data_IF_792396054027
#
_entry.id   IF_792396054027
#
_cell.length_a   1.000
_cell.length_b   1.000
_cell.length_c   1.000
_cell.angle_alpha   90.00
_cell.angle_beta   90.00
_cell.angle_gamma   90.00
#
_symmetry.space_group_name_H-M   'P 1'
#
loop_
_entity.id
_entity.type
_entity.pdbx_description
1 polymer ?
#
# COMPACT_ATOMS: atom_id res chain seq x y z
N UNK A 1 -2.10 -8.19 -1.33
CA UNK A 1 -3.38 -7.69 -1.70
C UNK A 1 -3.27 -6.34 -1.01
N UNK A 2 -3.72 -5.01 -1.19
CA UNK A 2 -3.65 -3.94 -0.04
C UNK A 2 -4.82 -3.59 0.47
N UNK A 3 -4.54 -3.90 1.64
CA UNK A 3 -5.49 -2.91 2.26
C UNK A 3 -4.92 -1.42 3.17
N UNK A 4 -5.36 -0.46 2.96
CA UNK A 4 -4.63 0.66 3.75
C UNK A 4 -6.30 1.41 4.42
N UNK A 5 -5.92 1.91 5.64
CA UNK A 5 -6.87 2.30 6.31
C UNK A 5 -6.14 3.40 7.13
N UNK A 6 -6.71 5.01 6.49
CA UNK A 6 -6.18 5.91 7.77
C UNK A 6 -7.87 6.21 8.53
N UNK A 7 -7.05 5.73 9.71
CA UNK A 7 -8.04 6.30 10.70
C UNK A 7 -8.30 7.53 10.80
N UNK A 8 -7.16 8.33 10.70
CA UNK A 8 -7.15 9.68 11.30
C UNK A 8 -8.61 10.14 10.53
N UNK A 9 -8.37 9.78 9.10
CA UNK A 9 -9.43 10.76 8.17
C UNK A 9 -10.56 10.37 8.09
N UNK A 10 -11.06 8.63 8.61
CA UNK A 10 -12.32 7.90 8.66
C UNK A 10 -12.82 8.60 10.40
N UNK A 11 -12.42 8.11 11.45
CA UNK A 11 -12.71 8.44 12.60
C UNK A 11 -12.78 10.19 12.48
N UNK A 12 -12.46 11.49 11.92
CA UNK A 12 -12.66 12.85 11.51
C UNK A 12 -13.94 13.18 11.05
N UNK A 13 -14.12 11.69 10.26
CA UNK A 13 -15.61 12.34 9.49
C UNK A 13 -16.95 11.27 10.14
N UNK A 14 -16.49 10.13 10.93
CA UNK A 14 -17.41 9.82 11.82
C UNK A 14 -17.78 10.75 12.91
N UNK A 15 -16.70 11.47 13.73
CA UNK A 15 -16.91 12.13 14.93
C UNK A 15 -17.65 13.31 14.25
N UNK A 16 -18.83 14.19 14.44
CA UNK A 16 -19.28 15.29 14.45
C UNK A 16 -18.50 16.38 14.58
N UNK A 17 -18.42 16.66 13.33
CA UNK A 17 -17.57 18.07 13.52
C UNK A 17 -18.31 19.04 12.60
N UNK A 18 -19.20 19.77 13.13
CA UNK A 18 -20.38 20.88 12.75
C UNK A 18 -18.93 21.88 12.17
N UNK A 19 -19.04 21.92 10.39
CA UNK A 19 -18.30 23.15 10.16
C UNK A 19 -19.35 23.77 10.36
N UNK A 20 -18.61 25.29 11.76
CA UNK A 20 -19.55 26.05 11.45
C UNK A 20 -18.85 26.98 10.00
N UNK A 21 -19.63 27.61 9.60
CA UNK A 21 -19.24 28.38 8.48
C UNK A 21 -18.80 29.66 8.67
N UNK A 22 -17.34 30.05 8.85
CA UNK A 22 -16.89 31.41 9.16
C UNK A 22 -17.03 31.81 7.92
N UNK A 23 -17.71 32.98 7.76
CA UNK A 23 -17.85 33.64 6.57
C UNK A 23 -16.03 34.72 6.50
N UNK A 24 -15.42 34.33 5.43
CA UNK A 24 -14.09 35.04 5.61
C UNK A 24 -14.03 35.47 4.01
N UNK A 25 -14.17 37.43 4.81
CA UNK A 25 -14.05 38.13 3.26
C UNK A 25 -13.32 37.00 1.84
N UNK A 26 -13.63 37.98 0.71
CA UNK A 26 -13.36 38.23 -0.97
C UNK A 26 -11.85 38.81 -0.08
N UNK A 27 -10.81 38.32 0.00
CA UNK A 27 -9.65 38.91 -0.95
C UNK A 27 -8.49 37.98 -0.06
N UNK A 28 -7.92 37.74 -1.24
CA UNK A 28 -6.53 36.70 -0.92
C UNK A 28 -6.77 35.03 -1.65
N UNK A 29 -7.32 34.70 -2.65
CA UNK A 29 -7.53 33.58 -2.97
C UNK A 29 -7.20 33.45 -4.43
N UNK A 30 -7.24 34.19 -4.86
CA UNK A 30 -6.68 34.00 -6.34
C UNK A 30 -5.44 34.42 -6.57
N UNK A 31 -4.61 34.98 -5.47
CA UNK A 31 -3.27 35.31 -6.07
C UNK A 31 -2.13 33.99 -5.52
N UNK A 32 -2.53 32.92 -4.79
CA UNK A 32 -1.53 31.73 -4.60
C UNK A 32 -2.02 30.24 -5.78
N UNK A 33 -3.30 30.72 -6.44
CA UNK A 33 -3.20 29.81 -7.85
C UNK A 33 -1.96 30.28 -8.77
N UNK A 34 -1.65 31.61 -9.00
CA UNK A 34 -0.68 32.58 -10.10
C UNK A 34 0.38 31.57 -10.45
N UNK A 35 1.06 31.31 -8.81
CA UNK A 35 2.17 30.73 -8.38
C UNK A 35 2.61 29.64 -9.18
N UNK A 36 1.20 28.58 -9.07
CA UNK A 36 1.47 27.53 -9.88
C UNK A 36 1.26 27.36 -11.22
N UNK A 37 1.06 27.96 -11.65
CA UNK A 37 0.89 27.93 -13.52
C UNK A 37 1.78 27.99 -14.30
N UNK A 38 3.40 27.96 -13.97
CA UNK A 38 4.30 28.49 -14.56
C UNK A 38 4.87 26.95 -14.54
N UNK A 39 4.71 26.06 -13.06
CA UNK A 39 4.88 24.99 -12.76
C UNK A 39 4.22 23.48 -13.62
N UNK A 40 3.05 24.04 -13.68
CA UNK A 40 1.94 23.23 -14.61
C UNK A 40 2.49 23.25 -15.74
N UNK A 41 2.66 24.41 -16.68
CA UNK A 41 3.15 24.38 -17.87
C UNK A 41 4.78 23.86 -18.38
N UNK A 42 5.55 23.61 -17.35
CA UNK A 42 6.78 22.64 -17.11
C UNK A 42 6.32 21.52 -17.40
N UNK A 43 5.29 21.02 -16.11
CA UNK A 43 5.24 19.92 -16.15
C UNK A 43 4.80 18.86 -17.43
N UNK A 44 3.33 19.30 -17.74
CA UNK A 44 2.74 19.71 -19.48
C UNK A 44 3.95 19.33 -20.73
N UNK A 45 4.83 20.38 -20.43
CA UNK A 45 5.72 20.28 -21.50
C UNK A 45 6.69 19.11 -21.87
N UNK A 46 7.11 19.37 -20.27
CA UNK A 46 8.00 17.59 -20.16
C UNK A 46 7.09 16.24 -20.23
N UNK A 47 5.79 16.55 -20.06
CA UNK A 47 5.33 15.19 -20.13
C UNK A 47 5.12 14.84 -21.82
N UNK A 48 4.36 16.32 -22.65
CA UNK A 48 4.68 15.62 -24.07
C UNK A 48 6.15 15.61 -24.78
N UNK A 49 7.60 15.94 -24.19
CA UNK A 49 8.12 15.62 -24.94
C UNK A 49 8.96 13.84 -24.30
N UNK A 50 7.83 13.63 -23.37
CA UNK A 50 8.26 11.77 -23.14
C UNK A 50 7.80 11.21 -24.18
N UNK A 51 6.31 11.56 -24.11
CA UNK A 51 5.65 10.59 -25.01
C UNK A 51 5.58 10.93 -26.04
N UNK A 52 6.47 12.11 -27.27
CA UNK A 52 7.09 11.90 -28.20
C UNK A 52 8.15 11.06 -28.57
N UNK A 53 9.21 10.80 -27.57
CA UNK A 53 10.19 9.83 -27.06
C UNK A 53 9.79 8.59 -27.22
N UNK A 54 8.80 8.29 -26.23
CA UNK A 54 7.73 6.79 -26.45
C UNK A 54 7.50 6.44 -27.69
N UNK A 55 6.58 7.23 -28.56
CA UNK A 55 6.61 7.38 -29.76
C UNK A 55 7.56 6.88 -30.75
N UNK A 56 8.45 7.60 -30.96
CA UNK A 56 10.03 7.06 -31.57
C UNK A 56 10.19 5.54 -30.96
N UNK A 57 10.66 5.41 -29.38
CA UNK A 57 11.17 4.20 -29.34
C UNK A 57 9.84 3.28 -29.96
N UNK A 58 8.74 3.18 -30.18
CA UNK A 58 7.42 2.48 -30.90
C UNK A 58 7.80 1.78 -31.91
N UNK A 59 8.09 3.04 -32.67
CA UNK A 59 8.63 2.98 -34.19
C UNK A 59 9.68 2.07 -34.01
N UNK A 60 10.88 2.29 -33.47
CA UNK A 60 11.86 1.08 -33.50
C UNK A 60 11.93 -0.14 -33.08
N UNK A 61 11.04 -0.23 -32.46
CA UNK A 61 10.50 -1.62 -31.79
C UNK A 61 9.86 -2.71 -32.88
N UNK A 62 8.78 -1.88 -33.33
CA UNK A 62 8.35 -2.70 -34.77
C UNK A 62 9.14 -2.62 -36.37
N UNK A 63 10.34 -2.23 -36.03
CA UNK A 63 11.46 -2.09 -37.38
C UNK A 63 12.01 -3.36 -37.02
N UNK A 64 12.54 -4.13 -35.93
CA UNK A 64 12.81 -4.95 -35.32
C UNK A 64 12.55 -6.70 -35.55
N UNK A 65 11.02 -6.43 -35.33
CA UNK A 65 9.78 -7.88 -35.49
C UNK A 65 10.26 -8.93 -36.34
N UNK A 66 11.24 -8.07 -37.11
CA UNK A 66 12.20 -9.71 -38.08
C UNK A 66 13.09 -10.34 -37.32
N UNK A 67 12.71 -11.92 -36.88
CA UNK A 67 13.25 -12.46 -36.59
C UNK A 67 13.24 -12.94 -34.68
N UNK A 68 12.49 -13.30 -34.88
CA UNK A 68 11.83 -14.09 -33.55
C UNK A 68 11.25 -15.89 -34.24
N UNK A 69 11.59 -16.44 -34.26
CA UNK A 69 10.90 -17.98 -35.19
C UNK A 69 11.21 -19.08 -33.31
N UNK A 70 10.23 -19.23 -32.48
CA UNK A 70 10.16 -19.57 -31.73
C UNK A 70 9.86 -21.37 -31.79
N UNK A 71 10.40 -22.09 -31.94
CA UNK A 71 10.34 -23.98 -32.08
C UNK A 71 10.07 -24.38 -30.69
N UNK A 72 8.38 -24.58 -30.93
CA UNK A 72 8.23 -25.39 -29.65
C UNK A 72 8.47 -26.72 -29.83
N UNK A 73 9.63 -27.51 -28.56
CA UNK A 73 9.28 -29.23 -28.47
C UNK A 73 8.89 -29.54 -27.65
N UNK A 74 7.93 -30.66 -27.72
CA UNK A 74 6.75 -31.29 -26.83
C UNK A 74 8.03 -32.12 -25.57
N UNK A 75 7.23 -32.87 -24.58
CA UNK A 75 7.61 -33.00 -23.26
C UNK A 75 8.65 -34.23 -23.44
N UNK A 76 9.68 -33.59 -22.50
CA UNK A 76 10.60 -34.77 -21.79
C UNK A 76 10.44 -34.83 -20.13
N UNK A 77 10.16 -36.44 -20.02
CA UNK A 77 10.10 -36.21 -18.93
C UNK A 77 10.89 -36.55 -17.63
N UNK A 78 11.14 -35.44 -16.96
CA UNK A 78 11.91 -34.94 -15.94
C UNK A 78 11.46 -33.94 -15.34
N UNK A 79 12.11 -33.27 -13.77
CA UNK A 79 11.44 -32.74 -12.42
C UNK A 79 11.80 -31.22 -13.05
N UNK A 80 12.54 -31.16 -13.82
CA UNK A 80 13.56 -29.74 -14.08
C UNK A 80 13.18 -29.16 -15.57
N UNK A 81 12.43 -28.16 -15.14
CA UNK A 81 12.65 -26.69 -16.50
C UNK A 81 12.46 -27.28 -17.58
N UNK A 82 11.35 -26.21 -18.46
CA UNK A 82 11.16 -26.15 -19.61
C UNK A 82 12.08 -25.50 -20.12
N UNK A 83 13.27 -26.76 -21.21
CA UNK A 83 14.41 -25.89 -21.99
C UNK A 83 14.09 -24.88 -23.50
N UNK A 84 14.17 -23.39 -23.05
CA UNK A 84 13.76 -22.66 -24.41
C UNK A 84 15.28 -22.23 -24.88
N UNK A 85 15.43 -23.21 -26.54
CA UNK A 85 16.40 -23.00 -27.16
C UNK A 85 16.43 -22.00 -28.11
N UNK A 86 17.23 -20.88 -28.08
CA UNK A 86 17.09 -19.68 -29.49
C UNK A 86 18.02 -19.91 -29.87
N UNK A 87 18.21 -20.38 -31.38
CA UNK A 87 19.16 -19.94 -32.60
C UNK A 87 19.06 -18.99 -33.48
N UNK A 88 20.11 -18.07 -33.36
CA UNK A 88 19.86 -16.80 -33.73
C UNK A 88 21.57 -17.46 -35.36
N UNK A 89 21.01 -17.49 -36.34
CA UNK A 89 21.91 -17.53 -37.46
C UNK A 89 22.45 -16.30 -38.66
N UNK A 90 23.31 -15.97 -38.17
CA UNK A 90 24.22 -14.64 -38.82
C UNK A 90 25.04 -14.17 -37.97
N UNK A 91 25.93 -13.63 -39.24
CA UNK A 91 26.98 -13.05 -38.76
C UNK A 91 27.79 -11.81 -38.18
N UNK A 92 26.48 -10.61 -37.97
CA UNK A 92 25.93 -9.85 -37.64
C UNK A 92 25.53 -10.59 -35.59
N UNK A 93 25.36 -11.41 -35.58
CA UNK A 93 24.57 -12.34 -34.39
C UNK A 93 25.64 -11.76 -32.87
N UNK A 94 26.65 -11.57 -33.28
CA UNK A 94 27.83 -11.73 -31.73
C UNK A 94 27.13 -10.48 -30.86
N UNK A 95 27.35 -9.23 -31.75
CA UNK A 95 26.63 -7.54 -30.67
C UNK A 95 25.15 -8.23 -30.51
N UNK A 96 24.36 -8.89 -31.40
CA UNK A 96 22.71 -9.15 -30.50
C UNK A 96 22.62 -9.96 -29.70
N UNK A 97 23.67 -10.93 -29.86
CA UNK A 97 23.75 -12.16 -28.64
C UNK A 97 23.97 -11.27 -27.32
N UNK A 98 25.00 -10.95 -27.26
CA UNK A 98 25.73 -9.87 -26.16
C UNK A 98 24.24 -8.96 -25.52
N UNK A 99 23.87 -7.76 -26.12
CA UNK A 99 22.61 -7.23 -26.04
C UNK A 99 21.10 -8.21 -25.60
N UNK A 100 21.35 -9.33 -25.79
CA UNK A 100 19.93 -10.41 -25.54
C UNK A 100 20.93 -10.76 -23.98
N UNK A 101 22.04 -11.14 -23.78
CA UNK A 101 22.46 -11.44 -22.51
C UNK A 101 22.62 -10.69 -21.69
N UNK A 102 23.00 -9.75 -22.09
CA UNK A 102 22.93 -8.44 -20.82
C UNK A 102 21.38 -8.17 -20.59
N UNK A 103 20.09 -8.46 -20.96
CA UNK A 103 18.74 -8.04 -21.07
C UNK A 103 18.34 -9.19 -19.72
N UNK A 104 19.14 -10.58 -20.59
CA UNK A 104 18.56 -11.35 -19.55
C UNK A 104 19.00 -11.68 -18.71
N UNK A 105 20.18 -11.07 -17.71
CA UNK A 105 21.56 -10.68 -16.89
C UNK A 105 20.20 -9.82 -16.08
N UNK A 106 19.82 -8.28 -16.34
CA UNK A 106 18.63 -7.62 -15.81
C UNK A 106 17.49 -8.31 -15.53
N UNK A 107 16.70 -9.13 -16.06
CA UNK A 107 15.87 -9.52 -15.52
C UNK A 107 16.09 -10.93 -14.71
N UNK A 108 16.87 -10.95 -14.46
CA UNK A 108 17.27 -12.29 -13.31
C UNK A 108 17.55 -11.07 -11.64
N UNK A 109 18.46 -10.43 -12.05
CA UNK A 109 18.60 -9.25 -10.93
C UNK A 109 17.22 -8.60 -10.84
N UNK A 110 15.87 -8.34 -11.28
CA UNK A 110 15.18 -8.12 -10.51
C UNK A 110 14.55 -8.20 -8.93
N UNK A 111 14.81 -7.09 -7.98
CA UNK A 111 14.42 -7.85 -7.15
C UNK A 111 13.02 -8.31 -6.82
N UNK A 112 12.91 -10.03 -6.01
CA UNK A 112 11.40 -10.21 -5.81
C UNK A 112 10.74 -8.86 -4.78
N UNK A 113 9.77 -8.58 -5.46
CA UNK A 113 9.04 -7.58 -4.77
C UNK A 113 8.02 -8.46 -3.41
N UNK A 114 8.45 -8.14 -2.25
CA UNK A 114 8.37 -8.87 -1.06
C UNK A 114 7.39 -7.61 -0.45
N UNK A 115 6.34 -7.52 0.19
CA UNK A 115 5.39 -6.26 0.27
C UNK A 115 5.24 -6.88 1.90
N UNK A 116 5.47 -6.79 2.63
CA UNK A 116 5.51 -7.11 4.05
C UNK A 116 5.68 -5.62 4.88
N UNK A 117 4.60 -5.30 6.18
CA UNK A 117 4.61 -4.08 6.89
C UNK A 117 6.55 -3.35 6.89
N UNK A 118 7.00 -4.32 7.39
CA UNK A 118 8.74 -3.92 7.53
C UNK A 118 9.04 -2.90 6.25
N UNK A 119 8.79 -3.26 5.40
CA UNK A 119 9.29 -2.28 4.31
C UNK A 119 9.07 -0.82 4.39
N UNK A 120 7.68 -1.01 4.76
CA UNK A 120 7.30 0.51 5.22
C UNK A 120 8.12 1.26 6.37
N UNK A 121 8.31 0.64 7.44
CA UNK A 121 8.82 1.13 8.78
C UNK A 121 10.39 1.44 8.04
N UNK A 122 11.34 0.53 7.27
CA UNK A 122 12.46 0.54 6.66
C UNK A 122 12.60 1.72 5.91
N UNK A 123 11.88 1.79 4.77
CA UNK A 123 11.79 2.71 3.80
C UNK A 123 11.09 4.13 3.82
N UNK A 124 10.70 4.20 4.88
CA UNK A 124 9.49 5.19 5.26
C UNK A 124 9.64 6.06 6.61
N UNK A 125 9.80 7.25 6.77
CA UNK A 125 9.64 7.39 8.62
C UNK A 125 7.96 8.06 8.22
N UNK A 126 7.46 8.33 8.07
CA UNK A 126 5.84 8.26 7.84
C UNK A 126 5.47 7.37 7.16
N UNK A 127 4.46 6.82 7.29
CA UNK A 127 3.71 5.51 6.99
C UNK A 127 2.74 6.59 5.55
N UNK A 128 1.93 7.85 5.88
CA UNK A 128 1.31 8.46 5.31
C UNK A 128 2.01 9.49 4.87
N UNK A 129 1.81 9.89 3.36
CA UNK A 129 2.48 11.14 2.33
C UNK A 129 1.63 11.78 3.10
N UNK A 130 2.07 13.61 2.52
CA UNK A 130 0.91 15.10 2.63
C UNK A 130 -0.23 14.83 2.05
N UNK A 131 0.09 14.16 0.40
CA UNK A 131 -1.14 13.93 -0.19
C UNK A 131 -2.10 13.04 0.62
N UNK A 132 -2.07 11.83 1.84
CA UNK A 132 -2.95 11.39 2.42
C UNK A 132 -2.53 9.77 1.70
N UNK A 133 -1.86 9.74 0.58
CA UNK A 133 -1.60 8.31 0.48
C UNK A 133 -0.34 7.13 1.54
N UNK A 134 -0.90 5.69 1.00
CA UNK A 134 0.15 5.33 2.41
C UNK A 134 0.96 4.85 1.66
N UNK A 135 2.60 4.82 1.57
CA UNK A 135 3.60 4.02 0.97
C UNK A 135 3.20 3.11 0.95
N UNK A 136 2.37 2.05 1.71
CA UNK A 136 2.24 0.75 1.13
C UNK A 136 1.63 0.50 -0.22
N UNK A 137 1.22 1.67 -0.78
CA UNK A 137 0.59 1.58 -2.17
C UNK A 137 1.82 1.59 -3.51
N UNK A 138 3.10 1.91 -2.73
CA UNK A 138 4.13 2.20 -3.67
C UNK A 138 4.56 0.46 -4.03
N UNK A 139 4.03 -0.63 -3.36
CA UNK A 139 4.49 -1.84 -3.72
C UNK A 139 3.27 -1.88 -4.18
N UNK A 140 2.18 -2.32 -3.41
CA UNK A 140 0.80 -2.63 -3.84
C UNK A 140 -0.33 -1.69 -4.50
N UNK A 141 -0.09 -1.91 -5.70
CA UNK A 141 -0.44 -1.61 -7.37
C UNK A 141 -2.19 -1.30 -6.96
N UNK A 142 -2.87 -2.98 -7.02
CA UNK A 142 -3.74 -3.17 -6.82
C UNK A 142 -4.31 -2.48 -5.75
N UNK A 143 -5.76 -2.14 -5.80
CA UNK A 143 -6.69 -1.09 -5.28
C UNK A 143 -7.66 -2.16 -4.71
N UNK A 144 -8.13 -2.62 -3.00
CA UNK A 144 -9.19 -2.78 -2.87
C UNK A 144 -9.52 -2.17 -1.98
N UNK A 145 -11.34 -2.34 -1.26
CA UNK A 145 -11.87 -1.80 -0.34
C UNK A 145 -11.54 -2.27 0.64
N UNK A 146 -11.58 -0.97 2.46
CA UNK A 146 -11.19 -1.52 3.31
C UNK A 146 -12.15 -0.81 4.48
N UNK A 147 -12.71 -1.55 5.30
CA UNK A 147 -13.75 -1.01 6.38
C UNK A 147 -13.40 -0.94 7.49
N UNK A 148 -13.73 0.28 8.21
CA UNK A 148 -13.32 0.02 9.70
C UNK A 148 -14.46 0.63 10.18
N UNK A 149 -14.90 0.19 11.68
CA UNK A 149 -16.07 0.48 12.33
C UNK A 149 -15.07 0.91 13.91
N UNK A 150 -15.66 1.71 14.40
CA UNK A 150 -15.10 2.91 15.64
C UNK A 150 -16.75 3.34 15.86
N UNK A 151 -16.59 3.66 17.46
CA UNK A 151 -17.69 4.32 18.51
C UNK A 151 -17.65 5.80 17.53
N UNK A 152 -18.85 6.26 17.61
CA UNK A 152 -18.86 7.39 17.28
C UNK A 152 -17.98 8.40 18.18
N UNK A 153 -18.26 7.76 19.33
CA UNK A 153 -17.40 8.69 20.72
C UNK A 153 -17.03 7.95 21.38
N UNK A 154 -15.52 8.30 22.32
CA UNK A 154 -15.07 7.28 23.35
C UNK A 154 -14.93 8.89 24.74
N UNK A 155 -14.99 7.91 25.87
CA UNK A 155 -14.89 8.45 26.82
C UNK A 155 -13.36 8.85 27.06
N UNK A 156 -12.59 9.65 28.03
CA UNK A 156 -11.04 9.88 28.14
C UNK A 156 -11.43 8.57 29.04
N UNK A 157 -9.90 8.05 28.98
CA UNK A 157 -8.86 7.20 29.41
C UNK A 157 -9.84 5.57 29.29
N UNK A 158 -10.62 5.29 28.35
CA UNK A 158 -11.55 4.37 28.31
C UNK A 158 -11.55 3.82 26.72
N UNK A 159 -10.71 2.27 27.47
CA UNK A 159 -10.48 1.36 26.30
C UNK A 159 -12.08 1.05 25.31
N UNK A 160 -11.30 1.19 23.97
CA UNK A 160 -12.92 0.91 23.02
C UNK A 160 -12.25 -0.01 22.12
N UNK A 161 -13.33 -0.26 20.84
CA UNK A 161 -12.87 -1.82 20.25
C UNK A 161 -12.91 -0.77 18.50
N UNK A 162 -12.14 -0.83 17.71
CA UNK A 162 -12.12 -0.37 16.64
C UNK A 162 -11.77 -2.27 15.82
N UNK A 163 -13.08 -1.92 14.74
CA UNK A 163 -13.05 -3.35 13.81
C UNK A 163 -12.73 -2.57 12.67
N UNK A 164 -11.61 -3.54 12.28
CA UNK A 164 -11.04 -3.45 10.83
C UNK A 164 -11.29 -4.45 10.03
N UNK A 165 -11.95 -4.40 8.85
CA UNK A 165 -12.80 -5.24 8.04
C UNK A 165 -12.16 -4.96 6.37
N UNK A 166 -11.60 -6.20 6.02
CA UNK A 166 -10.67 -6.21 5.24
C UNK A 166 -11.00 -7.32 3.86
N UNK A 167 -12.20 -7.20 3.30
CA UNK A 167 -13.15 -7.93 2.33
C UNK A 167 -12.11 -8.59 1.24
N UNK A 168 -11.76 -9.67 0.44
CA UNK A 168 -11.57 -10.60 -0.36
C UNK A 168 -12.01 -11.52 -0.55
N UNK A 169 -12.08 -12.19 -2.05
CA UNK A 169 -12.98 -13.10 -2.39
C UNK A 169 -11.72 -14.22 -2.08
N UNK A 170 -12.21 -15.35 -0.90
CA UNK A 170 -11.54 -16.69 -0.24
C UNK A 170 -11.58 -17.82 -1.38
N UNK A 171 -12.12 -17.43 -2.56
CA UNK A 171 -12.17 -18.91 -3.43
C UNK A 171 -11.01 -18.36 -4.24
N UNK A 172 -10.42 -16.85 -4.29
CA UNK A 172 -9.49 -16.33 -5.13
C UNK A 172 -7.82 -16.44 -4.79
N UNK A 173 -7.38 -17.26 -5.18
CA UNK A 173 -6.05 -17.78 -4.82
C UNK A 173 -4.68 -16.93 -5.23
N UNK A 174 -3.53 -16.41 -4.70
CA UNK A 174 -2.80 -16.06 -5.20
C UNK A 174 -1.67 -16.76 -5.32
N UNK A 175 -0.60 -16.22 -6.58
CA UNK A 175 0.73 -17.03 -7.46
C UNK A 175 1.56 -16.32 -5.65
N UNK A 176 2.50 -17.42 -5.05
CA UNK A 176 3.07 -17.23 -3.99
C UNK A 176 4.80 -17.38 -4.92
N UNK A 177 5.30 -16.86 -4.23
CA UNK A 177 7.34 -16.77 -4.62
C UNK A 177 7.87 -18.03 -4.93
N UNK A 178 7.13 -19.12 -5.10
CA UNK A 178 7.62 -20.64 -5.49
C UNK A 178 6.62 -20.69 -6.76
N UNK A 179 5.78 -19.68 -7.47
CA UNK A 179 4.78 -20.03 -8.39
C UNK A 179 3.93 -20.64 -8.54
N UNK A 180 3.46 -21.37 -7.00
CA UNK A 180 2.19 -21.76 -7.66
C UNK A 180 1.02 -21.22 -6.78
N UNK A 181 0.05 -21.68 -7.06
CA UNK A 181 -1.35 -20.72 -6.81
C UNK A 181 -1.56 -21.26 -4.83
N UNK A 182 -1.30 -20.28 -4.14
CA UNK A 182 -1.67 -20.39 -2.58
C UNK A 182 -2.38 -19.15 -1.97
N UNK A 183 -3.07 -19.37 -0.59
CA UNK A 183 -3.51 -18.48 -0.30
C UNK A 183 -3.49 -17.43 0.17
N UNK A 184 -3.81 -16.13 0.82
CA UNK A 184 -3.48 -14.79 0.82
C UNK A 184 -3.31 -14.60 2.33
N UNK A 185 -2.16 -13.59 2.28
CA UNK A 185 -1.95 -13.16 3.93
C UNK A 185 -2.34 -11.52 3.79
N UNK A 186 -2.47 -11.17 4.72
CA UNK A 186 -3.19 -9.47 4.96
C UNK A 186 -2.20 -9.36 6.29
N UNK A 187 -2.18 -7.73 6.07
CA UNK A 187 -1.54 -6.92 6.73
C UNK A 187 -2.07 -5.85 7.08
N UNK A 188 -2.16 -4.43 8.06
CA UNK A 188 -2.76 -3.37 7.89
C UNK A 188 -1.25 -1.99 8.63
N UNK A 189 -1.95 -0.80 8.38
CA UNK A 189 -1.00 0.20 9.05
C UNK A 189 -2.57 0.70 8.93
N UNK A 190 -1.92 1.07 11.02
CA UNK A 190 -2.99 1.73 11.24
C UNK A 190 -2.71 3.21 11.96
N UNK A 191 -3.25 4.16 11.52
CA UNK A 191 -2.76 5.55 12.07
C UNK A 191 -3.70 6.32 12.53
N UNK A 192 -3.34 6.16 14.06
CA UNK A 192 -4.34 6.71 15.04
C UNK A 192 -3.99 8.21 15.30
N UNK A 193 -4.72 9.28 15.70
CA UNK A 193 -4.60 10.31 16.71
C UNK A 193 -3.79 10.18 17.54
N UNK A 194 -3.35 11.19 17.61
CA UNK A 194 -1.93 11.69 18.85
C UNK A 194 -2.70 11.40 20.21
N UNK A 195 -2.40 10.61 20.84
CA UNK A 195 -2.60 10.44 22.40
C UNK A 195 -3.38 9.13 22.45
N UNK A 196 -3.80 8.54 21.36
CA UNK A 196 -4.10 7.21 21.25
C UNK A 196 -2.79 6.11 21.06
N UNK A 197 -2.90 5.07 21.69
CA UNK A 197 -2.06 3.84 21.94
C UNK A 197 -2.94 2.69 22.11
N UNK A 198 -2.32 1.37 21.70
CA UNK A 198 -2.70 -0.03 22.25
C UNK A 198 -3.35 0.26 23.76
N UNK A 199 -4.61 -0.54 23.92
CA UNK A 199 -4.95 -0.85 25.02
C UNK A 199 -3.46 -1.26 25.89
N UNK A 200 -3.04 -0.85 26.96
CA UNK A 200 -2.39 -2.10 27.82
C UNK A 200 -3.16 -2.84 28.34
N UNK A 201 -2.08 -4.38 28.66
CA UNK A 201 -2.68 -5.96 28.50
C UNK A 201 -3.16 -6.29 29.85
N UNK A 202 -3.15 -5.21 31.09
CA UNK A 202 -3.80 -5.13 32.33
C UNK A 202 -5.21 -4.32 32.54
N UNK A 203 -5.62 -3.99 30.96
CA UNK A 203 -6.93 -3.43 30.87
C UNK A 203 -7.79 -4.46 29.77
N UNK A 204 -7.18 -5.37 29.46
CA UNK A 204 -7.40 -6.44 28.50
C UNK A 204 -8.21 -6.97 29.32
N UNK A 205 -9.47 -7.38 29.24
CA UNK A 205 -10.45 -9.02 29.67
C UNK A 205 -9.91 -9.95 28.89
N UNK A 206 -9.62 -11.44 29.73
CA UNK A 206 -9.54 -12.47 29.15
C UNK A 206 -10.60 -13.27 28.16
N UNK A 207 -11.87 -11.99 27.81
CA UNK A 207 -12.97 -12.63 27.07
C UNK A 207 -12.41 -11.39 25.65
N UNK A 208 -11.55 -10.62 26.00
CA UNK A 208 -11.23 -9.22 25.03
C UNK A 208 -10.25 -9.96 24.28
N UNK A 209 -9.32 -10.70 24.97
CA UNK A 209 -7.83 -11.22 24.64
C UNK A 209 -7.87 -12.76 23.61
N UNK A 210 -9.19 -13.34 23.61
CA UNK A 210 -9.84 -14.69 22.83
C UNK A 210 -9.96 -13.84 22.07
N UNK A 211 -10.74 -13.02 21.56
CA UNK A 211 -11.38 -11.68 20.30
C UNK A 211 -9.99 -11.39 19.47
N UNK A 212 -9.02 -10.79 19.93
CA UNK A 212 -7.73 -10.76 19.91
C UNK A 212 -6.65 -12.15 19.31
N UNK A 213 -6.75 -12.82 19.72
CA UNK A 213 -6.35 -13.87 19.11
C UNK A 213 -4.99 -13.45 18.98
N UNK A 214 -4.09 -14.69 18.28
CA UNK A 214 -2.42 -14.81 18.29
C UNK A 214 -1.82 -13.53 17.54
N UNK A 215 -2.57 -12.38 16.99
CA UNK A 215 -2.28 -11.30 16.40
C UNK A 215 -1.29 -10.17 17.70
N UNK A 216 -0.36 -10.03 16.88
CA UNK A 216 0.48 -9.34 17.31
C UNK A 216 0.65 -7.40 16.60
N UNK A 217 0.36 -6.90 17.50
CA UNK A 217 0.35 -5.22 17.39
C UNK A 217 1.97 -4.73 17.62
N UNK A 218 2.63 -4.24 16.44
CA UNK A 218 3.95 -2.79 16.63
C UNK A 218 3.74 -1.90 16.23
N UNK A 219 4.47 -0.96 17.03
CA UNK A 219 4.68 0.12 16.86
C UNK A 219 5.35 0.58 15.44
N UNK A 220 5.02 1.28 14.65
CA UNK A 220 5.79 1.66 13.41
C UNK A 220 6.78 1.94 13.72
N UNK A 221 7.02 2.92 14.76
CA UNK A 221 8.53 3.50 15.66
C UNK A 221 8.43 3.30 17.19
N UNK A 222 9.30 3.24 17.84
CA UNK A 222 9.84 3.02 19.04
C UNK A 222 8.67 4.34 19.82
N UNK A 223 9.25 5.77 18.87
CA UNK A 223 8.44 6.98 19.69
C UNK A 223 7.34 7.24 18.94
N UNK A 224 6.66 6.56 17.72
CA UNK A 224 5.55 6.52 17.17
C UNK A 224 4.56 5.55 17.70
N UNK A 225 3.85 6.00 19.15
CA UNK A 225 2.79 4.23 19.74
C UNK A 225 1.76 4.86 19.02
N UNK A 226 0.95 5.67 18.46
CA UNK A 226 -0.35 6.28 17.65
C UNK A 226 0.04 5.25 16.24
N UNK A 227 1.00 4.81 15.66
CA UNK A 227 0.90 3.89 14.06
C UNK A 227 0.73 2.80 14.74
N UNK A 228 0.07 1.71 14.38
CA UNK A 228 0.34 0.36 14.61
C UNK A 228 0.23 -0.42 13.45
N UNK A 229 1.15 -1.50 13.34
CA UNK A 229 1.58 -2.29 12.27
C UNK A 229 1.05 -3.52 12.69
N UNK A 230 0.39 -4.52 11.74
CA UNK A 230 -0.29 -6.07 11.94
C UNK A 230 0.02 -6.68 10.83
N UNK A 231 0.86 -8.13 10.73
CA UNK A 231 0.84 -9.11 9.98
C UNK A 231 2.51 -9.08 9.48
N UNK A 232 2.42 -9.74 8.24
CA UNK A 232 1.58 -10.50 7.70
C UNK A 232 1.15 -11.60 8.66
N UNK A 233 -0.37 -12.14 8.56
CA UNK A 233 -1.25 -12.41 8.92
C UNK A 233 -1.98 -13.42 7.78
N UNK A 234 -2.56 -15.00 8.20
CA UNK A 234 -3.50 -16.00 6.98
C UNK A 234 -4.87 -14.87 6.94
N UNK A 235 -5.15 -14.13 5.62
CA UNK A 235 -6.18 -13.99 5.58
C UNK A 235 -7.21 -14.88 5.51
N UNK A 236 -7.88 -15.94 5.35
CA UNK A 236 -8.69 -16.80 5.77
C UNK A 236 -9.09 -16.78 7.27
N UNK A 237 -8.29 -16.30 8.12
CA UNK A 237 -8.73 -16.61 9.58
C UNK A 237 -8.89 -14.76 9.95
N UNK A 238 -8.26 -14.11 9.15
CA UNK A 238 -8.17 -12.76 9.77
C UNK A 238 -8.44 -11.90 8.83
N UNK A 239 -9.91 -12.19 8.38
CA UNK A 239 -10.82 -11.00 7.45
C UNK A 239 -10.83 -10.00 7.87
N UNK A 240 -11.43 -10.08 9.67
CA UNK A 240 -11.71 -9.15 10.12
C UNK A 240 -11.01 -8.99 11.45
N UNK A 241 -9.93 -8.01 11.76
CA UNK A 241 -9.22 -7.64 12.85
C UNK A 241 -9.60 -6.92 13.68
N UNK A 242 -9.65 -7.28 15.22
CA UNK A 242 -10.38 -6.70 16.11
C UNK A 242 -9.14 -5.77 17.13
N UNK A 243 -9.25 -4.43 17.22
CA UNK A 243 -8.33 -3.59 17.90
C UNK A 243 -8.84 -2.77 19.18
N UNK A 244 -8.27 -3.09 20.18
CA UNK A 244 -8.48 -2.23 21.38
C UNK A 244 -7.37 -1.35 21.49
N UNK A 245 -8.16 0.20 21.60
CA UNK A 245 -7.42 1.26 21.42
C UNK A 245 -7.68 1.93 23.01
N UNK A 246 -6.89 2.98 23.38
CA UNK A 246 -7.29 3.89 24.59
C UNK A 246 -6.50 5.27 24.57
N UNK A 247 -7.26 6.21 24.76
CA UNK A 247 -6.99 7.17 24.66
C UNK A 247 -6.56 8.00 25.83
N UNK A 248 -4.96 7.97 25.92
CA UNK A 248 -4.34 8.10 27.39
C UNK A 248 -4.11 9.71 27.42
N UNK A 249 -4.31 10.77 26.57
CA UNK A 249 -4.16 12.00 26.81
C UNK A 249 -6.09 12.61 27.05
N UNK A 250 -5.97 13.34 28.21
CA UNK A 250 -7.16 14.10 28.69
C UNK A 250 -7.21 15.12 27.29
N UNK A 251 -8.31 14.20 27.11
CA UNK A 251 -8.52 15.30 25.20
C UNK A 251 -8.92 16.56 25.83
N UNK A 252 -8.76 17.42 25.98
CA UNK A 252 -8.77 18.93 26.13
C UNK A 252 -10.22 19.41 26.05
N UNK A 253 -11.02 19.36 27.12
CA UNK A 253 -12.82 19.50 26.78
C UNK A 253 -13.00 19.68 25.54
N UNK A 254 -13.59 18.70 24.95
CA UNK A 254 -14.91 19.72 23.98
C UNK A 254 -15.40 18.98 24.98
N UNK A 255 -16.02 20.42 26.05
CA UNK A 255 -17.03 20.87 27.11
C UNK A 255 -17.99 21.15 25.74
N UNK A 256 -18.80 20.03 26.04
CA UNK A 256 -20.46 20.60 25.34
C UNK A 256 -20.57 21.67 25.63
N UNK A 257 -20.35 22.45 24.99
CA UNK A 257 -21.12 23.82 25.01
C UNK A 257 -22.30 23.49 24.32
N UNK A 258 -23.59 22.95 24.85
CA UNK A 258 -24.53 22.96 24.47
C UNK A 258 -25.04 24.60 24.94
N UNK A 259 -25.46 25.43 23.69
CA UNK A 259 -26.47 26.57 23.37
C UNK A 259 -26.62 26.53 22.32
#
# INVERSE_FOLDING_TARGET
>A
MKFHIDISSKVLKSMSYKRNTCSIGNHTYLDGIEQYKPGIKRLQASEAEIKALSVNYAAILKEKEGCLVLHKIGPADGPLGQTLIITCTGREGITRSISISVMIYIIIRAPFSNAYPIFAQQGYENPREATGRIVCANCHLANKPVDIEVPQAVLPDTVFEAVVRIPYDMQVKQVLANGKKGTLNVGAVLILPEGFELAPPDRISPEIKEKIGNLSFQNYRPTKKNILVVGPVPGQKYNEITLFLCPFTFMPKLILAKR
#
